data_IF_034803572666
#
_entry.id   IF_034803572666
#
_cell.length_a   1.000
_cell.length_b   1.000
_cell.length_c   1.000
_cell.angle_alpha   90.00
_cell.angle_beta   90.00
_cell.angle_gamma   90.00
#
_symmetry.space_group_name_H-M   'P 1'
#
loop_
_entity.id
_entity.type
_entity.pdbx_description
1 polymer ?
#
# COMPACT_ATOMS: atom_id res chain seq x y z
N UNK A 1 35.55 -1.09 11.20
CA UNK A 1 35.10 -1.89 10.07
C UNK A 1 33.75 -0.74 9.47
N UNK A 2 33.92 -0.91 8.13
CA UNK A 2 32.80 0.32 7.80
C UNK A 2 32.27 -0.93 6.92
N UNK A 3 30.64 -0.33 7.01
CA UNK A 3 29.89 -0.77 6.23
C UNK A 3 29.44 -0.36 4.98
N UNK A 4 29.77 -1.19 3.84
CA UNK A 4 28.67 -0.66 2.23
C UNK A 4 27.99 -1.59 2.04
N UNK A 5 26.63 -0.90 1.89
CA UNK A 5 25.89 -1.94 0.70
C UNK A 5 25.81 -1.14 -0.80
N UNK A 6 26.27 -2.18 -1.27
CA UNK A 6 25.90 -2.17 -2.89
C UNK A 6 24.56 -2.01 -3.46
N UNK A 7 23.51 -0.99 -4.51
CA UNK A 7 22.58 -1.15 -4.29
C UNK A 7 21.87 -0.86 -6.00
N UNK A 8 20.92 -1.34 -6.41
CA UNK A 8 20.59 -0.52 -7.76
C UNK A 8 19.46 0.23 -7.99
N UNK A 9 18.27 -0.71 -7.26
CA UNK A 9 16.72 -0.34 -7.09
C UNK A 9 16.26 -0.68 -5.23
N UNK A 10 15.01 0.17 -5.27
CA UNK A 10 14.75 -0.28 -4.28
C UNK A 10 14.04 -1.53 -3.76
N UNK A 11 13.96 -2.41 -4.78
CA UNK A 11 13.77 -3.63 -4.92
C UNK A 11 14.13 -4.84 -4.90
N UNK A 12 13.85 -6.11 -5.20
CA UNK A 12 14.27 -7.29 -5.09
C UNK A 12 14.49 -7.55 -3.39
N UNK A 13 15.99 -7.87 -3.14
CA UNK A 13 16.65 -8.32 -1.71
C UNK A 13 16.81 -7.31 -0.76
N UNK A 14 17.25 -6.28 -1.72
CA UNK A 14 17.17 -4.88 -1.18
C UNK A 14 16.34 -4.47 -0.48
N UNK A 15 14.83 -4.52 -0.79
CA UNK A 15 13.65 -4.17 -0.24
C UNK A 15 13.43 -4.57 1.04
N UNK A 16 13.89 -5.74 1.71
CA UNK A 16 14.15 -6.09 3.01
C UNK A 16 15.26 -5.90 3.85
N UNK A 17 16.32 -5.49 3.26
CA UNK A 17 17.39 -6.20 3.84
C UNK A 17 18.31 -4.50 4.21
N UNK A 18 17.80 -3.33 3.10
CA UNK A 18 18.44 -2.58 3.77
C UNK A 18 18.20 -1.89 4.94
N UNK A 19 16.72 -1.93 5.34
CA UNK A 19 15.96 -0.87 6.83
C UNK A 19 16.82 -1.40 7.78
N UNK A 20 16.67 -3.10 7.97
CA UNK A 20 17.39 -4.12 8.90
C UNK A 20 18.55 -4.03 9.07
N UNK A 21 19.23 -3.59 7.72
CA UNK A 21 20.70 -3.89 8.52
C UNK A 21 21.10 -2.46 8.95
N UNK A 22 20.33 -1.58 8.04
CA UNK A 22 20.84 0.09 8.53
C UNK A 22 20.62 0.24 10.02
N UNK A 23 19.11 -0.56 10.81
CA UNK A 23 18.69 -0.51 12.10
C UNK A 23 19.49 -1.36 12.91
N UNK A 24 19.82 -3.06 12.52
CA UNK A 24 20.75 -3.49 13.30
C UNK A 24 21.96 -2.88 13.62
N UNK A 25 23.00 -2.35 12.70
CA UNK A 25 24.14 -1.50 12.47
C UNK A 25 23.95 0.12 13.31
N UNK A 26 22.76 0.50 13.31
CA UNK A 26 22.56 1.18 14.53
C UNK A 26 22.74 1.23 15.77
N UNK A 27 21.99 0.18 16.28
CA UNK A 27 22.05 -0.64 17.83
C UNK A 27 23.44 -0.68 18.00
N UNK A 28 24.22 -0.86 17.11
CA UNK A 28 25.52 -1.05 17.97
C UNK A 28 26.85 -0.24 17.40
N UNK A 29 25.64 1.31 17.05
CA UNK A 29 26.54 2.33 16.82
C UNK A 29 27.28 2.51 15.86
N UNK A 30 27.07 1.89 14.51
CA UNK A 30 28.24 1.49 13.16
C UNK A 30 26.68 1.84 12.54
N UNK A 31 26.97 2.56 11.43
CA UNK A 31 26.76 3.17 10.51
C UNK A 31 26.30 2.60 9.00
N UNK A 32 25.55 2.29 8.26
CA UNK A 32 25.80 1.94 7.06
C UNK A 32 25.73 3.23 5.77
N UNK A 33 26.70 2.49 5.01
CA UNK A 33 26.90 3.40 3.79
C UNK A 33 26.23 2.73 2.23
N UNK A 34 25.13 3.69 2.03
CA UNK A 34 24.44 3.01 0.95
C UNK A 34 25.23 3.72 -0.25
N UNK A 35 25.15 2.65 -1.33
CA UNK A 35 26.08 2.65 -2.68
C UNK A 35 25.31 2.66 -3.88
N UNK A 36 24.36 3.29 -4.36
CA UNK A 36 23.22 3.27 -5.42
C UNK A 36 23.80 3.20 -6.60
N UNK A 37 24.11 2.23 -7.46
CA UNK A 37 24.54 2.07 -8.64
C UNK A 37 23.51 1.75 -9.65
N UNK A 38 23.19 2.93 -10.33
CA UNK A 38 21.90 3.31 -11.34
C UNK A 38 22.50 3.17 -12.82
N UNK A 39 21.94 3.16 -14.17
CA UNK A 39 22.27 2.68 -15.42
C UNK A 39 23.09 4.09 -15.59
N UNK A 40 22.74 5.27 -14.90
CA UNK A 40 23.59 6.59 -15.05
C UNK A 40 24.30 6.50 -14.30
N UNK A 41 25.30 5.63 -14.36
CA UNK A 41 26.78 6.08 -13.40
C UNK A 41 27.27 7.31 -13.21
N UNK A 42 27.35 7.98 -12.50
CA UNK A 42 27.80 9.42 -11.85
C UNK A 42 28.74 8.84 -10.86
N UNK A 43 29.94 8.43 -11.59
CA UNK A 43 31.38 7.77 -10.77
C UNK A 43 31.82 8.94 -9.61
N UNK A 44 31.67 10.38 -9.65
CA UNK A 44 31.84 11.65 -9.04
C UNK A 44 30.92 11.34 -8.14
N UNK A 45 29.52 10.61 -8.01
CA UNK A 45 29.21 10.78 -6.66
C UNK A 45 29.56 9.81 -5.59
N UNK A 46 29.69 8.40 -6.78
CA UNK A 46 30.56 6.72 -6.01
C UNK A 46 31.70 7.37 -5.30
N UNK A 47 32.23 8.13 -5.51
CA UNK A 47 34.03 8.79 -5.49
C UNK A 47 33.64 9.62 -4.51
N UNK A 48 32.78 10.37 -4.10
CA UNK A 48 32.64 11.38 -2.96
C UNK A 48 31.56 10.47 -1.93
N UNK A 49 30.76 9.92 -1.91
CA UNK A 49 29.91 8.92 -0.90
C UNK A 49 31.46 8.40 -0.37
N UNK A 50 32.39 7.75 -1.24
CA UNK A 50 33.60 6.40 -0.47
C UNK A 50 34.24 7.21 0.06
N UNK A 51 34.75 8.08 -0.28
CA UNK A 51 35.53 9.52 0.28
C UNK A 51 35.01 10.12 2.01
N UNK A 52 33.87 10.13 1.35
CA UNK A 52 33.15 10.85 2.97
C UNK A 52 33.40 9.53 4.02
N UNK A 53 32.40 8.45 3.80
CA UNK A 53 32.69 7.61 4.31
C UNK A 53 33.84 7.00 4.70
N UNK A 54 35.24 6.89 4.60
CA UNK A 54 36.18 6.69 4.82
C UNK A 54 36.84 7.39 5.83
N UNK A 55 36.41 9.31 5.61
CA UNK A 55 37.33 10.50 6.37
C UNK A 55 35.91 10.47 7.41
N UNK A 56 34.91 10.29 7.24
CA UNK A 56 33.69 9.91 8.77
C UNK A 56 34.42 9.32 9.56
N UNK A 57 35.32 7.94 9.35
CA UNK A 57 36.33 6.67 10.06
C UNK A 57 37.03 7.45 10.67
N UNK A 58 38.00 8.43 10.46
CA UNK A 58 39.28 8.92 10.85
C UNK A 58 38.48 10.11 12.38
N UNK A 59 37.39 10.63 11.69
CA UNK A 59 37.50 12.22 12.49
C UNK A 59 36.61 11.31 13.40
N UNK A 60 35.88 9.90 13.72
CA UNK A 60 35.12 9.57 14.56
C UNK A 60 35.99 8.59 16.04
N UNK A 61 36.52 9.94 16.82
CA UNK A 61 37.31 8.92 17.73
C UNK A 61 36.20 7.81 18.51
N UNK A 62 36.79 6.59 18.70
CA UNK A 62 35.74 5.20 19.19
C UNK A 62 34.61 6.03 20.18
N UNK A 63 33.52 6.06 19.35
CA UNK A 63 32.43 6.63 20.17
C UNK A 63 32.26 5.27 21.19
N UNK A 64 32.37 5.33 22.99
CA UNK A 64 31.63 4.53 23.92
C UNK A 64 31.15 3.95 23.73
N UNK A 65 30.58 2.60 23.46
CA UNK A 65 29.96 1.37 23.81
C UNK A 65 28.33 2.13 24.44
N UNK A 66 28.19 3.15 24.33
CA UNK A 66 26.55 3.52 24.24
C UNK A 66 25.87 2.51 23.73
N UNK A 67 25.40 1.68 23.80
CA UNK A 67 24.19 0.90 23.20
C UNK A 67 22.97 2.27 22.99
N UNK A 68 22.80 2.91 22.05
CA UNK A 68 22.07 4.05 21.56
C UNK A 68 20.76 2.35 21.60
N UNK A 69 19.99 3.39 22.57
CA UNK A 69 18.56 2.50 22.50
C UNK A 69 17.79 3.31 21.26
N UNK A 70 17.82 2.83 20.18
CA UNK A 70 17.35 3.29 18.74
C UNK A 70 16.15 1.70 19.26
N UNK A 71 14.80 2.24 19.43
CA UNK A 71 13.69 1.56 19.68
C UNK A 71 13.78 0.16 18.69
N UNK A 72 13.03 -1.39 18.75
CA UNK A 72 13.38 -2.26 17.64
C UNK A 72 12.14 -1.44 17.22
N UNK A 73 11.74 -1.08 15.70
CA UNK A 73 10.78 -1.09 15.05
C UNK A 73 9.94 -2.11 15.22
N UNK A 74 10.31 -3.11 15.03
CA UNK A 74 9.39 -4.06 14.61
C UNK A 74 8.90 -5.10 15.58
N UNK A 75 9.34 -5.07 17.40
CA UNK A 75 8.41 -5.82 18.65
C UNK A 75 7.56 -5.04 18.91
N UNK A 76 7.43 -3.43 19.24
CA UNK A 76 6.50 -3.03 19.89
C UNK A 76 5.02 -2.80 19.40
N UNK A 77 4.90 -3.15 18.24
CA UNK A 77 3.37 -3.20 18.06
C UNK A 77 2.65 -4.08 18.82
N UNK A 78 1.31 -3.70 19.13
CA UNK A 78 0.30 -4.23 19.53
C UNK A 78 -0.11 -5.39 18.77
N UNK A 79 -0.26 -7.01 19.10
CA UNK A 79 -0.74 -7.86 18.30
C UNK A 79 -2.15 -7.93 18.30
N UNK A 80 -2.72 -7.98 16.72
CA UNK A 80 -4.08 -8.21 16.83
C UNK A 80 -4.56 -9.28 17.30
N UNK A 81 -5.40 -9.39 18.65
CA UNK A 81 -5.75 -10.81 19.40
C UNK A 81 -7.54 -10.61 19.18
N UNK A 82 -7.95 -11.69 19.21
CA UNK A 82 -9.24 -11.82 19.18
C UNK A 82 -10.08 -10.81 19.84
N UNK A 83 -10.01 -9.98 20.47
CA UNK A 83 -10.45 -9.25 21.53
C UNK A 83 -10.05 -7.97 20.88
N UNK A 84 -9.26 -7.81 19.95
CA UNK A 84 -9.63 -6.27 19.26
C UNK A 84 -10.60 -6.33 18.21
N UNK A 85 -11.02 -7.60 17.59
CA UNK A 85 -11.91 -7.84 16.47
C UNK A 85 -12.89 -6.52 16.43
N UNK A 86 -13.24 -5.63 17.39
CA UNK A 86 -13.93 -4.64 17.49
C UNK A 86 -13.16 -3.74 17.18
N UNK A 87 -12.34 -3.21 16.84
CA UNK A 87 -11.11 -2.29 16.17
C UNK A 87 -11.56 -1.62 14.64
N UNK A 88 -12.12 -0.54 14.38
CA UNK A 88 -12.03 -0.10 13.20
C UNK A 88 -10.83 -0.52 12.42
N UNK A 89 -10.76 -0.78 11.17
CA UNK A 89 -9.77 -1.57 10.44
C UNK A 89 -9.50 -0.09 9.04
N UNK A 90 -8.51 0.10 9.20
CA UNK A 90 -7.94 1.41 8.28
C UNK A 90 -7.52 0.31 7.45
N UNK A 91 -7.80 0.66 5.68
CA UNK A 91 -6.73 0.27 4.64
C UNK A 91 -6.69 1.30 3.52
N UNK A 92 -5.59 1.33 3.38
CA UNK A 92 -4.98 2.59 2.19
C UNK A 92 -5.99 2.12 0.79
N UNK A 93 -6.11 3.44 0.37
CA UNK A 93 -7.04 3.22 -1.05
C UNK A 93 -6.04 2.84 -1.98
N UNK A 94 -6.65 1.92 -3.07
CA UNK A 94 -5.90 1.21 -4.70
C UNK A 94 -6.69 1.36 -5.52
N UNK A 95 -7.65 1.55 -5.70
CA UNK A 95 -8.78 1.71 -7.30
C UNK A 95 -9.79 2.34 -6.96
N UNK A 96 -10.25 2.96 -7.27
CA UNK A 96 -11.91 3.89 -7.80
C UNK A 96 -12.96 2.40 -7.68
N UNK A 97 -12.59 1.40 -8.54
CA UNK A 97 -12.85 0.38 -8.58
C UNK A 97 -13.33 -0.88 -7.63
N UNK A 98 -12.16 -1.53 -6.90
CA UNK A 98 -12.39 -2.26 -5.76
C UNK A 98 -12.31 -1.60 -4.73
N UNK A 99 -11.18 -0.60 -4.22
CA UNK A 99 -11.44 -0.24 -3.43
C UNK A 99 -12.92 0.18 -2.67
N UNK A 100 -13.58 0.63 -2.79
CA UNK A 100 -15.34 0.70 -2.74
C UNK A 100 -15.99 -0.69 -1.94
N UNK A 101 -15.71 -1.67 -2.51
CA UNK A 101 -16.05 -3.15 -2.41
C UNK A 101 -15.47 -3.92 -1.19
N UNK A 102 -14.17 -3.53 -0.90
CA UNK A 102 -13.15 -3.89 0.55
C UNK A 102 -14.02 -3.91 1.68
N UNK A 103 -14.76 -3.14 1.94
CA UNK A 103 -15.28 -2.95 3.08
C UNK A 103 -16.93 -3.73 3.38
N UNK A 104 -17.18 -4.04 2.24
CA UNK A 104 -18.51 -4.92 2.23
C UNK A 104 -17.87 -6.28 2.10
N UNK A 105 -16.57 -6.83 1.32
CA UNK A 105 -16.28 -7.91 1.51
C UNK A 105 -15.74 -8.20 3.06
N UNK A 106 -14.76 -7.65 3.46
CA UNK A 106 -14.45 -7.33 4.55
C UNK A 106 -15.29 -7.87 5.85
N UNK A 107 -16.52 -6.83 6.17
CA UNK A 107 -18.15 -7.07 6.52
C UNK A 107 -18.25 -8.85 6.83
N UNK A 108 -18.46 -9.38 5.35
CA UNK A 108 -18.76 -10.58 5.51
C UNK A 108 -17.77 -11.56 6.27
N UNK A 109 -16.39 -11.35 6.88
CA UNK A 109 -16.17 -11.64 7.90
C UNK A 109 -16.13 -11.01 9.45
N UNK A 110 -16.70 -10.11 9.16
CA UNK A 110 -17.07 -9.31 10.60
C UNK A 110 -15.93 -8.45 11.18
N UNK A 111 -15.23 -7.96 9.97
CA UNK A 111 -14.58 -6.97 10.09
C UNK A 111 -15.14 -5.20 9.77
N UNK A 112 -15.42 -4.48 10.52
CA UNK A 112 -15.59 -2.99 10.26
C UNK A 112 -14.26 -2.01 9.76
N UNK A 113 -14.37 -2.04 8.24
CA UNK A 113 -13.17 -1.73 7.70
C UNK A 113 -13.54 -0.22 7.33
N UNK A 114 -12.58 0.64 6.71
CA UNK A 114 -12.54 1.74 6.52
C UNK A 114 -11.64 1.95 5.38
N UNK A 115 -11.55 2.32 4.03
CA UNK A 115 -10.86 2.99 3.00
C UNK A 115 -10.65 4.34 3.63
N UNK A 116 -9.14 4.64 3.15
CA UNK A 116 -8.54 5.41 3.26
C UNK A 116 -9.15 6.50 1.73
N UNK A 117 -8.83 7.94 2.37
CA UNK A 117 -8.81 8.67 0.96
C UNK A 117 -8.08 8.60 0.43
N UNK A 118 -8.36 8.41 -1.21
CA UNK A 118 -7.32 8.87 -2.00
C UNK A 118 -6.29 9.65 -1.57
N UNK A 119 -4.87 9.45 -1.63
CA UNK A 119 -3.63 10.36 -1.45
C UNK A 119 -3.56 11.38 -1.72
N UNK A 120 -2.94 12.44 -1.46
CA UNK A 120 -2.83 13.73 -2.01
C UNK A 120 -1.30 14.21 -1.61
N UNK A 121 -1.11 15.56 -1.94
CA UNK A 121 -0.07 16.28 -1.63
C UNK A 121 0.57 16.24 -0.26
N UNK A 122 -0.25 15.84 0.74
CA UNK A 122 -0.17 15.83 2.45
C UNK A 122 0.41 14.46 2.76
N UNK A 123 -0.30 13.56 2.15
CA UNK A 123 -0.02 11.91 1.78
C UNK A 123 1.40 11.83 1.51
N UNK A 124 1.58 12.39 0.73
CA UNK A 124 3.12 12.66 -0.04
C UNK A 124 4.35 13.49 1.13
N UNK A 125 4.14 14.48 1.77
CA UNK A 125 5.09 15.19 2.93
C UNK A 125 5.04 14.19 3.76
N UNK A 126 3.73 13.79 4.62
CA UNK A 126 3.77 12.61 5.38
C UNK A 126 4.54 11.61 5.64
N UNK A 127 4.02 10.88 4.27
CA UNK A 127 4.96 9.43 3.63
C UNK A 127 6.34 9.51 3.37
N UNK A 128 6.82 11.14 3.41
CA UNK A 128 8.94 11.54 3.21
C UNK A 128 8.91 11.39 4.64
N UNK A 129 8.12 11.92 5.47
CA UNK A 129 8.91 11.77 6.61
C UNK A 129 9.00 11.11 7.66
N UNK A 130 8.28 9.92 7.69
CA UNK A 130 8.14 8.52 8.34
C UNK A 130 8.86 7.60 7.45
N UNK A 131 8.70 7.42 6.39
CA UNK A 131 9.07 6.40 5.46
C UNK A 131 10.85 6.56 4.92
N UNK A 132 11.56 5.96 4.74
CA UNK A 132 12.84 5.60 3.87
C UNK A 132 12.72 6.24 2.71
N UNK A 133 13.19 7.36 2.71
CA UNK A 133 13.44 8.26 0.98
C UNK A 133 14.25 7.36 -0.34
N UNK A 134 14.78 6.19 0.29
CA UNK A 134 15.05 5.66 0.04
C UNK A 134 14.36 4.00 -0.75
N UNK A 135 12.47 4.45 -0.46
CA UNK A 135 12.08 3.36 -0.50
C UNK A 135 11.24 3.98 -2.03
N UNK A 136 10.23 3.09 -2.28
CA UNK A 136 9.55 3.08 -4.07
C UNK A 136 8.51 4.22 -3.43
N UNK A 137 7.87 4.80 -4.24
CA UNK A 137 7.13 6.08 -4.74
C UNK A 137 5.76 4.99 -3.41
N UNK A 138 5.45 3.96 -4.03
CA UNK A 138 4.19 3.42 -2.83
C UNK A 138 4.08 3.32 -2.05
N UNK A 139 4.92 3.22 -1.56
CA UNK A 139 5.27 2.74 0.21
C UNK A 139 5.28 3.90 0.80
N UNK A 140 6.08 5.60 0.17
CA UNK A 140 5.71 6.60 0.80
C UNK A 140 4.13 6.77 0.77
N UNK A 141 3.28 6.84 -0.17
CA UNK A 141 1.91 7.27 -0.13
C UNK A 141 1.60 6.54 0.80
N UNK A 142 1.22 5.15 1.03
CA UNK A 142 0.52 3.86 1.56
C UNK A 142 0.97 4.51 2.91
N UNK A 143 2.54 4.92 3.59
CA UNK A 143 3.14 5.04 4.69
C UNK A 143 2.09 6.84 5.46
N UNK A 144 2.57 7.88 4.05
CA UNK A 144 1.78 9.01 4.51
C UNK A 144 0.01 8.87 4.56
N UNK A 145 -0.34 7.95 3.91
CA UNK A 145 -1.82 8.26 4.15
C UNK A 145 -2.47 7.48 5.77
N UNK A 146 -1.94 6.72 5.74
CA UNK A 146 -2.12 5.72 7.04
C UNK A 146 -1.26 6.92 7.98
N UNK A 147 -0.27 7.82 8.34
CA UNK A 147 0.33 9.00 9.65
C UNK A 147 -0.69 9.73 9.21
N UNK A 148 -1.31 10.32 8.09
CA UNK A 148 -1.95 11.48 8.00
C UNK A 148 -3.59 11.09 8.37
N UNK A 149 -3.83 9.79 8.38
CA UNK A 149 -5.57 9.53 8.91
C UNK A 149 -5.38 9.67 10.44
N UNK A 150 -3.94 9.88 11.34
CA UNK A 150 -3.87 9.30 12.88
C UNK A 150 -3.77 11.14 13.01
N UNK A 151 -2.80 11.48 12.28
CA UNK A 151 -2.77 13.27 12.60
C UNK A 151 -3.78 14.24 12.16
N UNK A 152 -4.93 13.78 11.49
CA UNK A 152 -5.99 14.88 11.41
C UNK A 152 -7.22 14.42 12.45
N UNK A 153 -6.79 13.47 13.50
CA UNK A 153 -7.50 13.21 14.53
C UNK A 153 -8.68 12.63 14.17
N UNK A 154 -8.87 11.86 12.96
CA UNK A 154 -10.01 11.51 12.68
C UNK A 154 -10.03 10.00 13.14
N UNK A 155 -9.01 9.45 13.38
CA UNK A 155 -9.26 8.34 14.04
C UNK A 155 -8.41 8.30 15.32
N UNK A 156 -8.73 7.16 16.34
CA UNK A 156 -8.26 7.24 17.69
C UNK A 156 -7.70 6.44 17.98
N UNK A 157 -6.28 6.37 18.35
CA UNK A 157 -5.73 5.02 18.44
C UNK A 157 -5.87 3.69 19.11
N UNK A 158 -6.87 3.86 20.06
CA UNK A 158 -7.55 2.66 20.73
C UNK A 158 -8.31 2.08 20.21
N UNK A 159 -9.15 2.27 19.10
CA UNK A 159 -10.48 1.75 18.73
C UNK A 159 -10.06 1.73 16.97
N UNK A 160 -8.71 1.84 16.57
CA UNK A 160 -8.20 1.53 15.44
C UNK A 160 -7.24 0.44 14.53
N UNK A 161 -7.24 -0.31 14.01
CA UNK A 161 -6.45 -1.04 13.63
C UNK A 161 -5.92 -0.72 12.17
N UNK A 162 -4.97 -0.87 11.71
CA UNK A 162 -4.59 -0.71 10.30
C UNK A 162 -4.25 -2.21 9.55
N UNK A 163 -4.22 -1.97 8.51
CA UNK A 163 -4.51 -3.44 7.43
C UNK A 163 -3.65 -3.35 5.83
N UNK A 164 -2.61 -4.34 5.99
CA UNK A 164 -2.19 -3.75 4.76
C UNK A 164 -1.87 -5.30 3.71
N UNK A 165 -2.18 -5.00 2.55
CA UNK A 165 -1.84 -6.70 2.11
C UNK A 165 -0.50 -6.73 1.27
N UNK A 166 0.06 -7.70 1.63
CA UNK A 166 1.40 -8.36 1.38
C UNK A 166 1.69 -9.30 0.51
N UNK A 167 2.64 -9.09 -0.52
CA UNK A 167 2.52 -9.96 -1.85
C UNK A 167 3.86 -11.16 -1.71
N UNK A 168 4.33 -11.62 -0.52
CA UNK A 168 5.17 -12.50 -0.43
C UNK A 168 7.19 -12.57 -1.15
N UNK A 169 6.56 -11.86 -2.28
CA UNK A 169 7.93 -11.79 -3.62
C UNK A 169 8.47 -10.85 -2.97
N UNK A 170 10.16 -11.22 -3.57
CA UNK A 170 10.95 -9.75 -3.65
C UNK A 170 10.62 -8.55 -4.10
N UNK A 171 10.00 -8.00 -3.76
CA UNK A 171 9.13 -6.51 -3.71
C UNK A 171 8.95 -5.74 -1.98
N UNK A 172 9.26 -4.40 -2.19
CA UNK A 172 8.98 -3.57 -1.06
C UNK A 172 7.43 -3.89 -0.37
N UNK A 173 6.54 -4.38 -1.27
CA UNK A 173 5.43 -4.14 -0.75
C UNK A 173 4.93 -5.70 0.17
N UNK A 174 6.21 -6.69 0.18
CA UNK A 174 6.19 -7.64 0.82
C UNK A 174 6.55 -6.76 2.46
N UNK A 175 7.32 -5.99 2.63
CA UNK A 175 7.51 -5.18 3.64
C UNK A 175 6.88 -4.08 4.25
N UNK A 176 5.62 -3.61 3.57
CA UNK A 176 5.15 -2.54 3.93
C UNK A 176 4.43 -2.56 5.43
N UNK A 177 3.78 -3.63 5.91
CA UNK A 177 3.63 -4.02 7.57
C UNK A 177 4.70 -3.60 8.19
N UNK A 178 5.94 -4.33 8.36
CA UNK A 178 7.42 -3.56 8.85
C UNK A 178 7.43 -1.75 8.91
N UNK A 179 7.60 -1.39 8.24
CA UNK A 179 7.32 0.37 7.86
C UNK A 179 6.28 0.89 7.98
N UNK A 180 5.28 0.22 7.85
CA UNK A 180 3.95 0.64 9.04
C UNK A 180 3.77 1.08 10.33
N UNK A 181 4.30 -0.49 11.05
CA UNK A 181 4.57 -0.28 12.36
C UNK A 181 5.57 0.93 12.85
N UNK A 182 6.88 0.67 11.88
CA UNK A 182 8.11 1.64 12.17
C UNK A 182 7.62 3.14 12.29
N UNK A 183 6.89 3.10 11.36
CA UNK A 183 5.74 4.45 11.59
C UNK A 183 4.84 5.06 12.32
N UNK A 184 4.32 4.11 12.88
CA UNK A 184 3.79 4.13 14.30
C UNK A 184 4.06 4.32 15.14
N UNK A 185 5.49 3.38 15.66
CA UNK A 185 6.21 3.71 16.61
C UNK A 185 6.27 5.39 16.73
N UNK A 186 7.13 5.34 15.72
CA UNK A 186 7.85 7.39 15.72
C UNK A 186 6.71 8.38 16.17
N UNK A 187 5.59 7.40 15.94
CA UNK A 187 4.06 8.88 16.44
C UNK A 187 3.94 8.27 17.88
N UNK A 188 4.38 7.58 18.03
CA UNK A 188 4.36 6.65 19.75
C UNK A 188 3.00 6.47 19.76
N UNK A 189 2.84 5.41 18.56
CA UNK A 189 1.14 5.05 18.18
C UNK A 189 1.61 3.33 18.32
N UNK A 190 2.63 2.74 19.18
CA UNK A 190 2.67 1.55 19.24
C UNK A 190 1.12 0.40 19.78
N UNK A 191 0.40 1.23 20.10
CA UNK A 191 -0.94 0.49 20.77
C UNK A 191 -1.63 -0.07 19.07
N UNK A 192 -1.47 0.65 18.27
CA UNK A 192 -2.32 0.46 17.06
C UNK A 192 -1.76 -0.97 16.14
N UNK A 193 -2.35 -1.96 16.25
CA UNK A 193 -1.80 -2.87 15.99
C UNK A 193 -1.95 -3.10 14.01
N UNK A 194 -1.14 -3.80 13.71
CA UNK A 194 -1.04 -3.84 12.20
C UNK A 194 -1.71 -5.38 11.69
N UNK A 195 -2.55 -5.05 10.79
CA UNK A 195 -2.83 -6.55 10.20
C UNK A 195 -1.78 -6.71 8.90
N UNK A 196 -1.76 -8.18 8.46
CA UNK A 196 -1.01 -8.05 7.39
C UNK A 196 -2.17 -8.97 6.58
N UNK A 197 -2.70 -8.57 5.08
CA UNK A 197 -3.86 -9.74 4.41
C UNK A 197 -2.89 -10.43 3.12
N UNK A 198 -2.57 -11.34 3.69
CA UNK A 198 -1.17 -12.55 2.68
C UNK A 198 -1.96 -13.65 2.03
N UNK A 199 -1.85 -14.20 1.05
CA UNK A 199 -2.45 -15.42 0.29
C UNK A 199 -1.24 -16.68 0.37
N UNK A 200 -0.09 -16.30 1.18
CA UNK A 200 1.23 -16.99 1.15
C UNK A 200 1.25 -17.10 2.91
N UNK A 201 1.13 -18.69 3.35
CA UNK A 201 2.01 -18.07 4.76
C UNK A 201 3.26 -18.10 5.20
N UNK A 202 4.02 -17.89 3.92
CA UNK A 202 5.77 -17.34 3.90
C UNK A 202 5.68 -15.56 4.84
N UNK A 203 4.60 -15.13 4.71
CA UNK A 203 4.63 -13.56 5.95
C UNK A 203 3.68 -14.30 7.22
N UNK A 204 4.95 -13.83 8.06
CA UNK A 204 4.52 -14.01 9.78
C UNK A 204 4.21 -12.91 9.88
N UNK A 205 2.98 -12.68 10.65
CA UNK A 205 2.56 -11.28 11.44
C UNK A 205 1.83 -11.93 12.59
N UNK A 206 2.42 -11.54 13.87
CA UNK A 206 1.48 -11.72 15.16
C UNK A 206 -0.04 -10.72 15.01
N UNK A 207 -1.17 -12.02 14.89
CA UNK A 207 -2.50 -11.51 14.48
C UNK A 207 -3.23 -12.61 14.60
N UNK A 208 -3.12 -13.39 15.74
CA UNK A 208 -4.11 -14.63 16.09
C UNK A 208 -5.68 -14.14 16.44
N UNK A 209 -6.46 -12.79 16.46
CA UNK A 209 -7.30 -12.56 16.37
C UNK A 209 -8.00 -12.92 14.74
N UNK A 210 -6.97 -12.62 13.41
CA UNK A 210 -6.86 -12.03 12.18
C UNK A 210 -7.74 -13.15 11.54
N UNK A 211 -8.57 -13.70 11.18
CA UNK A 211 -9.06 -14.50 10.43
C UNK A 211 -9.95 -14.92 9.46
N UNK A 212 -10.10 -15.48 8.08
CA UNK A 212 -11.25 -15.16 7.36
C UNK A 212 -12.21 -16.52 6.78
N UNK A 213 -13.14 -16.86 6.88
CA UNK A 213 -14.00 -17.83 6.77
C UNK A 213 -13.97 -18.25 5.36
N UNK A 214 -12.81 -18.07 4.95
CA UNK A 214 -12.41 -18.92 3.33
C UNK A 214 -13.69 -19.36 2.67
N UNK A 215 -14.35 -20.06 3.04
CA UNK A 215 -15.22 -20.87 2.79
C UNK A 215 -16.49 -20.65 2.48
N UNK A 216 -16.81 -19.30 3.16
CA UNK A 216 -18.23 -18.41 2.99
C UNK A 216 -18.02 -17.61 1.81
N UNK A 217 -16.87 -16.67 2.13
CA UNK A 217 -16.63 -15.34 1.19
C UNK A 217 -15.71 -15.50 -0.25
N UNK A 218 -15.21 -16.96 -0.50
CA UNK A 218 -14.37 -16.98 -1.73
C UNK A 218 -14.85 -16.58 -3.07
N UNK A 219 -15.92 -17.15 -3.16
CA UNK A 219 -16.87 -17.01 -4.40
C UNK A 219 -17.15 -15.62 -4.94
N UNK A 220 -17.38 -14.97 -3.56
CA UNK A 220 -18.23 -13.56 -3.95
C UNK A 220 -16.94 -12.57 -4.10
N UNK A 221 -15.53 -12.75 -3.17
CA UNK A 221 -14.83 -12.29 -3.00
C UNK A 221 -14.10 -12.08 -4.66
N UNK A 222 -13.64 -13.62 -5.56
CA UNK A 222 -13.23 -13.68 -6.71
C UNK A 222 -14.56 -12.91 -7.94
N UNK A 223 -15.85 -13.32 -7.73
CA UNK A 223 -16.45 -12.22 -8.77
C UNK A 223 -16.35 -11.04 -7.81
N UNK A 224 -16.21 -10.23 -7.19
CA UNK A 224 -15.95 -9.32 -7.09
C UNK A 224 -14.91 -8.43 -7.84
N UNK A 225 -13.72 -9.02 -7.87
CA UNK A 225 -12.52 -8.48 -8.01
C UNK A 225 -12.67 -8.95 -9.71
N UNK A 226 -13.60 -9.72 -10.49
CA UNK A 226 -13.61 -9.95 -11.93
C UNK A 226 -14.82 -8.67 -12.46
N UNK A 227 -15.69 -9.03 -11.55
CA UNK A 227 -16.44 -7.57 -11.97
C UNK A 227 -16.08 -6.33 -11.88
N UNK A 228 -14.97 -6.11 -10.93
CA UNK A 228 -14.85 -4.91 -10.82
C UNK A 228 -13.68 -4.52 -12.00
N UNK A 229 -12.43 -5.25 -11.91
CA UNK A 229 -12.20 -5.08 -13.54
C UNK A 229 -12.57 -4.74 -14.66
N UNK A 230 -14.06 -5.58 -14.62
CA UNK A 230 -14.89 -5.48 -15.82
C UNK A 230 -15.39 -3.92 -16.20
N UNK A 231 -16.19 -3.70 -14.99
CA UNK A 231 -16.43 -1.95 -14.77
C UNK A 231 -15.33 -1.00 -15.14
N UNK A 232 -14.37 -1.65 -14.77
CA UNK A 232 -12.95 -0.41 -15.15
C UNK A 232 -12.54 -0.55 -16.61
N UNK A 233 -12.86 -1.68 -17.20
CA UNK A 233 -12.55 -1.72 -18.60
C UNK A 233 -13.73 -1.16 -19.62
N UNK A 234 -14.91 -1.20 -19.27
CA UNK A 234 -15.80 -0.87 -19.89
C UNK A 234 -16.15 0.62 -19.39
N UNK A 235 -15.69 1.38 -18.10
CA UNK A 235 -15.18 2.72 -18.00
C UNK A 235 -14.27 3.39 -19.06
N UNK A 236 -13.47 2.93 -18.46
CA UNK A 236 -11.73 2.87 -19.54
C UNK A 236 -12.54 3.14 -21.52
N UNK A 237 -12.95 2.02 -21.75
CA UNK A 237 -13.44 1.72 -23.75
C UNK A 237 -14.45 3.26 -23.62
N UNK A 238 -15.79 3.63 -22.71
CA UNK A 238 -16.57 4.06 -22.78
C UNK A 238 -15.95 6.09 -22.99
N UNK A 239 -15.42 6.50 -21.53
CA UNK A 239 -14.98 7.71 -21.20
C UNK A 239 -14.15 8.24 -22.28
N UNK A 240 -13.77 7.87 -23.55
CA UNK A 240 -13.15 8.33 -24.39
C UNK A 240 -14.21 8.80 -25.85
N UNK A 241 -15.49 8.25 -25.44
CA UNK A 241 -16.23 7.68 -26.75
C UNK A 241 -17.63 8.04 -26.00
N UNK A 242 -18.20 8.27 -24.63
CA UNK A 242 -19.35 9.39 -24.21
C UNK A 242 -19.80 10.19 -25.09
N UNK A 243 -20.85 10.03 -25.37
CA UNK A 243 -21.90 11.57 -25.79
C UNK A 243 -22.23 12.93 -25.58
N UNK A 244 -21.79 12.34 -23.87
CA UNK A 244 -22.14 13.86 -23.05
C UNK A 244 -20.99 13.29 -21.80
N UNK A 245 -20.26 14.24 -21.84
CA UNK A 245 -19.07 14.52 -20.92
C UNK A 245 -19.54 13.94 -19.27
N UNK A 246 -18.99 13.04 -18.52
CA UNK A 246 -19.19 12.67 -17.58
C UNK A 246 -20.64 11.54 -17.01
N UNK A 247 -20.75 10.96 -18.45
CA UNK A 247 -22.10 9.99 -18.05
C UNK A 247 -20.95 8.80 -17.68
N UNK A 248 -20.18 7.80 -18.63
CA UNK A 248 -19.13 7.25 -18.13
C UNK A 248 -18.81 6.98 -16.88
N UNK A 249 -18.52 8.51 -15.69
CA UNK A 249 -18.29 8.37 -14.54
C UNK A 249 -19.35 8.07 -13.82
N UNK A 250 -20.65 8.65 -13.88
CA UNK A 250 -22.03 8.22 -13.39
C UNK A 250 -22.21 6.96 -13.73
N UNK A 251 -21.94 6.19 -14.60
CA UNK A 251 -22.36 4.77 -14.65
C UNK A 251 -21.72 3.89 -13.91
N UNK A 252 -20.22 4.12 -14.09
CA UNK A 252 -19.06 3.18 -13.39
C UNK A 252 -19.38 3.55 -11.60
N UNK A 253 -19.87 5.09 -11.32
CA UNK A 253 -20.32 4.78 -9.61
C UNK A 253 -21.42 4.19 -9.38
N UNK A 254 -22.55 4.18 -10.26
CA UNK A 254 -23.83 3.38 -9.73
C UNK A 254 -23.53 2.30 -10.35
N UNK A 255 -22.70 1.87 -10.90
CA UNK A 255 -22.38 0.33 -10.77
C UNK A 255 -21.92 -0.54 -9.66
N UNK A 256 -20.34 0.12 -9.53
CA UNK A 256 -19.81 -0.26 -8.09
C UNK A 256 -20.78 -0.42 -6.76
N UNK A 257 -21.55 1.07 -7.04
CA UNK A 257 -22.57 0.90 -5.61
C UNK A 257 -23.30 -0.36 -5.84
N UNK A 258 -23.83 -0.88 -7.00
CA UNK A 258 -24.69 -2.16 -7.77
C UNK A 258 -24.12 -3.43 -7.00
N UNK A 259 -22.68 -3.43 -7.56
CA UNK A 259 -21.71 -4.34 -6.93
C UNK A 259 -21.32 -4.37 -5.37
N UNK A 260 -21.23 -3.25 -5.09
CA UNK A 260 -21.13 -3.45 -3.49
C UNK A 260 -22.59 -3.92 -2.60
N UNK A 261 -23.48 -3.24 -2.97
CA UNK A 261 -25.11 -3.82 -2.56
C UNK A 261 -25.06 -5.89 -2.82
N UNK A 262 -24.32 -6.52 -3.99
CA UNK A 262 -24.32 -7.75 -3.89
C UNK A 262 -23.55 -8.37 -3.37
N UNK A 263 -22.22 -7.69 -3.30
CA UNK A 263 -21.15 -8.26 -2.35
C UNK A 263 -21.61 -8.21 -0.92
N UNK A 264 -22.29 -7.41 0.00
CA UNK A 264 -22.64 -7.04 0.68
C UNK A 264 -23.96 -8.40 1.47
N UNK A 265 -24.77 -8.73 0.65
CA UNK A 265 -25.74 -9.81 0.34
C UNK A 265 -25.10 -11.37 0.52
N UNK A 266 -23.60 -11.12 0.17
CA UNK A 266 -23.12 -12.48 -0.45
C UNK A 266 -23.63 -13.04 -1.13
N UNK A 267 -23.67 -12.53 -2.83
CA UNK A 267 -24.32 -12.52 -4.07
C UNK A 267 -23.79 -12.85 -5.09
N UNK A 268 -22.66 -13.84 -5.47
CA UNK A 268 -21.83 -13.73 -6.79
C UNK A 268 -22.84 -13.77 -8.23
N UNK A 269 -23.94 -14.29 -7.82
CA UNK A 269 -24.90 -14.41 -9.48
C UNK A 269 -25.26 -13.23 -9.81
N UNK A 270 -26.07 -12.16 -8.49
CA UNK A 270 -26.32 -11.07 -9.32
C UNK A 270 -25.14 -9.80 -9.41
N UNK A 271 -23.41 -10.03 -9.19
CA UNK A 271 -22.68 -9.84 -9.35
C UNK A 271 -22.71 -10.15 -11.01
N UNK A 272 -22.24 -11.11 -11.14
CA UNK A 272 -22.74 -11.53 -12.91
C UNK A 272 -23.42 -10.79 -12.99
N UNK A 273 -25.24 -10.61 -13.30
CA UNK A 273 -25.62 -10.05 -13.57
C UNK A 273 -26.09 -8.55 -14.37
N UNK A 274 -25.42 -7.96 -13.06
CA UNK A 274 -24.68 -6.51 -13.11
C UNK A 274 -24.04 -6.28 -13.95
N UNK A 275 -23.47 -7.08 -14.32
CA UNK A 275 -22.25 -6.81 -15.80
C UNK A 275 -23.30 -6.84 -17.04
N UNK A 276 -23.66 -7.56 -17.14
CA UNK A 276 -24.78 -7.61 -18.35
C UNK A 276 -25.22 -6.16 -18.56
N UNK A 277 -26.20 -5.85 -17.57
CA UNK A 277 -26.90 -4.54 -17.76
C UNK A 277 -25.66 -3.47 -17.95
N UNK A 278 -24.52 -3.58 -16.89
CA UNK A 278 -23.30 -2.48 -17.31
C UNK A 278 -23.35 -2.67 -18.39
N UNK A 279 -22.51 -3.71 -19.04
CA UNK A 279 -22.53 -4.14 -20.31
C UNK A 279 -23.24 -3.02 -21.76
N UNK A 280 -24.84 -3.24 -21.92
CA UNK A 280 -25.57 -2.63 -22.07
C UNK A 280 -25.62 -1.43 -22.49
N UNK A 281 -25.38 -0.48 -21.18
CA UNK A 281 -25.73 1.05 -20.55
C UNK A 281 -24.52 1.68 -20.79
N UNK A 282 -23.27 1.07 -20.65
CA UNK A 282 -21.96 1.43 -21.54
C UNK A 282 -22.48 1.73 -23.21
N UNK A 283 -22.41 0.76 -23.57
CA UNK A 283 -22.66 0.98 -24.69
C UNK A 283 -23.25 1.89 -25.68
N UNK A 284 -24.51 2.18 -24.71
CA UNK A 284 -25.58 2.91 -25.19
C UNK A 284 -25.23 4.59 -25.00
N UNK A 285 -24.36 4.65 -24.36
CA UNK A 285 -23.75 5.94 -24.29
C UNK A 285 -22.62 6.34 -25.31
N UNK A 286 -21.81 5.19 -26.09
CA UNK A 286 -21.07 5.67 -26.83
C UNK A 286 -21.16 5.73 -28.04
N UNK A 287 -20.81 6.87 -28.52
CA UNK A 287 -20.64 7.43 -30.29
C UNK A 287 -19.53 6.31 -30.78
N UNK A 288 -19.61 5.70 -32.01
CA UNK A 288 -18.86 5.65 -33.15
C UNK A 288 -17.47 6.15 -33.50
N UNK A 289 -16.79 5.80 -32.49
CA UNK A 289 -15.37 6.10 -32.72
C UNK A 289 -14.13 5.41 -32.63
N UNK A 290 -13.34 5.47 -33.77
CA UNK A 290 -12.16 5.32 -33.46
C UNK A 290 -10.71 5.95 -32.60
N UNK A 291 -10.59 5.26 -31.48
CA UNK A 291 -9.71 5.58 -30.75
C UNK A 291 -8.37 4.80 -30.79
N UNK A 292 -7.48 5.77 -30.57
CA UNK A 292 -6.16 4.90 -30.77
C UNK A 292 -5.95 4.16 -29.26
N UNK A 293 -5.06 2.63 -29.02
CA UNK A 293 -5.25 2.07 -27.84
C UNK A 293 -3.78 2.42 -27.29
N UNK A 294 -3.94 2.59 -25.87
CA UNK A 294 -2.78 3.34 -25.45
C UNK A 294 -2.40 2.33 -24.55
N UNK A 295 -1.32 1.38 -24.01
CA UNK A 295 -0.58 0.73 -23.42
C UNK A 295 -0.21 1.28 -21.71
N UNK A 296 -0.72 1.23 -20.71
CA UNK A 296 -0.38 2.02 -19.56
C UNK A 296 0.62 0.97 -19.15
N UNK A 297 2.15 0.79 -19.00
CA UNK A 297 2.67 0.19 -18.06
C UNK A 297 3.62 0.89 -16.99
N UNK A 298 3.90 0.13 -16.06
CA UNK A 298 4.84 0.42 -14.65
C UNK A 298 4.45 -0.12 -13.52
N UNK A 299 4.67 0.40 -12.40
CA UNK A 299 3.94 -0.18 -11.18
C UNK A 299 2.97 -0.41 -10.43
N UNK A 300 2.36 -1.36 -9.70
CA UNK A 300 0.86 -1.92 -10.03
C UNK A 300 0.10 -0.93 -9.41
N UNK A 301 0.70 0.18 -7.86
CA UNK A 301 -0.15 1.03 -7.54
C UNK A 301 -0.29 2.47 -8.48
N UNK A 302 1.13 3.01 -9.01
CA UNK A 302 0.99 3.90 -9.75
C UNK A 302 0.21 3.76 -11.16
N UNK A 303 0.02 2.61 -11.07
CA UNK A 303 -1.36 2.61 -12.54
C UNK A 303 -2.55 2.50 -12.11
N UNK A 304 -3.11 1.81 -11.54
CA UNK A 304 -4.24 1.74 -10.62
C UNK A 304 -4.63 3.29 -10.18
N UNK A 305 -3.94 3.81 -9.05
CA UNK A 305 -4.43 4.84 -7.89
C UNK A 305 -4.10 6.13 -8.65
N UNK A 306 -5.46 7.18 -8.25
CA UNK A 306 -5.52 8.11 -9.25
C UNK A 306 -4.68 9.45 -9.59
N UNK A 307 -4.13 9.55 -7.99
CA UNK A 307 -3.68 10.32 -7.54
C UNK A 307 -1.89 10.78 -8.36
N UNK A 308 -1.55 9.20 -8.13
CA UNK A 308 -0.10 8.70 -7.84
C UNK A 308 0.25 8.01 -9.63
N UNK A 309 -0.55 8.29 -10.69
CA UNK A 309 -0.93 8.59 -11.83
C UNK A 309 -1.00 9.84 -12.36
N UNK A 310 -1.25 10.57 -11.62
CA UNK A 310 -1.84 11.97 -11.81
C UNK A 310 -2.85 12.28 -12.98
N UNK A 311 -3.77 11.35 -12.92
CA UNK A 311 -5.05 11.63 -13.83
C UNK A 311 -4.55 11.21 -14.96
N UNK A 312 -3.39 10.32 -15.26
CA UNK A 312 -3.40 9.94 -17.12
C UNK A 312 -4.47 8.76 -17.38
N UNK A 313 -4.90 7.78 -16.60
CA UNK A 313 -6.61 7.13 -17.26
C UNK A 313 -7.81 7.66 -16.63
#
# INVERSE_FOLDING_TARGET
ILFMQITSFGCGPDAFFLDEIATFLARHGKALTLIKVDDVNNVGSLKLRIRSALQSRERVAPLQNKLVKVAAPFTTSRRFTKDERHRKVLAPFFTPFISPLLPKLFGLAGYDVDILPVSDKVSDEWGLKYANNEVCYPATLVIGDIVKAFKDHRYGPKNTAVAMSQTGGQCRASNYVPMIKSALVQMGLEEVPVISFAMTDSIQNDQPGFTIPWAKVIRVAIAAVLCSDAIAKMYYAAVVRETRQGEAARLRDHYIALLGRAVEHNNPDRLYATLGEAARDFDAICQDKHCPKVGVVGEILLKFHPYAQRGVT
#
